data_IF_825272515644
#
_entry.id   IF_825272515644
#
_cell.length_a   1.000
_cell.length_b   1.000
_cell.length_c   1.000
_cell.angle_alpha   90.00
_cell.angle_beta   90.00
_cell.angle_gamma   90.00
#
_symmetry.space_group_name_H-M   'P 1'
#
loop_
_entity.id
_entity.type
_entity.pdbx_description
1 polymer ?
#
# COMPACT_ATOMS: atom_id res chain seq x y z
N UNK A 1 -2.95 16.54 18.47
CA UNK A 1 -3.02 15.21 18.20
C UNK A 1 -1.84 15.03 17.14
N UNK A 2 -0.95 14.08 16.95
CA UNK A 2 -0.12 14.30 15.69
C UNK A 2 -0.99 13.21 14.74
N UNK A 3 -1.16 13.95 13.13
CA UNK A 3 -1.71 13.96 12.34
C UNK A 3 -1.09 12.38 11.70
N UNK A 4 -1.29 11.47 11.21
CA UNK A 4 -0.50 9.96 10.96
C UNK A 4 -1.01 10.57 9.30
N UNK A 5 0.44 10.18 8.70
CA UNK A 5 1.09 10.90 7.39
C UNK A 5 1.70 9.16 6.27
N UNK A 6 0.62 9.04 5.53
CA UNK A 6 0.76 7.85 5.01
C UNK A 6 2.07 7.69 3.89
N UNK A 7 3.20 7.13 3.96
CA UNK A 7 3.95 7.35 3.01
C UNK A 7 3.74 6.64 1.37
N UNK A 8 2.94 5.61 1.20
CA UNK A 8 2.42 5.30 0.20
C UNK A 8 1.23 6.32 -0.78
N UNK A 9 0.63 6.93 0.27
CA UNK A 9 0.05 7.63 -0.29
C UNK A 9 0.08 9.29 -0.12
N UNK A 10 0.91 9.40 0.28
CA UNK A 10 1.47 10.99 0.34
C UNK A 10 0.54 11.47 0.85
N UNK A 11 -0.39 11.47 2.03
CA UNK A 11 -1.88 12.42 2.69
C UNK A 11 -1.27 11.73 3.92
N UNK A 12 -2.24 13.01 4.40
CA UNK A 12 -2.06 13.42 6.32
C UNK A 12 -3.40 12.41 6.19
N UNK A 13 -3.86 11.91 7.45
CA UNK A 13 -5.19 10.89 7.76
C UNK A 13 -5.51 12.39 8.46
N UNK A 14 -7.00 12.89 8.77
CA UNK A 14 -7.52 13.98 9.65
C UNK A 14 -7.98 12.83 10.84
N UNK A 15 -8.45 11.62 10.48
CA UNK A 15 -8.57 10.43 11.72
C UNK A 15 -7.09 9.35 11.87
N UNK A 16 -6.56 10.15 12.98
CA UNK A 16 -5.51 9.01 13.67
C UNK A 16 -5.47 8.29 15.11
N UNK A 17 -7.00 7.94 14.90
CA UNK A 17 -7.15 6.81 15.49
C UNK A 17 -6.87 5.69 15.09
N UNK A 18 -6.27 4.38 16.24
CA UNK A 18 -5.89 3.30 15.46
C UNK A 18 -7.29 2.45 13.96
N UNK A 19 -8.30 2.62 14.64
CA UNK A 19 -9.32 2.59 13.65
C UNK A 19 -9.60 2.99 12.51
N UNK A 20 -9.04 4.45 12.04
CA UNK A 20 -9.09 5.05 11.01
C UNK A 20 -7.97 4.99 10.22
N UNK A 21 -6.71 4.95 10.76
CA UNK A 21 -5.37 4.33 10.44
C UNK A 21 -5.81 2.94 9.59
N UNK A 22 -6.30 1.86 10.55
CA UNK A 22 -6.59 0.00 10.00
C UNK A 22 -7.56 0.79 8.30
N UNK A 23 -8.77 1.24 8.53
CA UNK A 23 -9.00 1.48 7.67
C UNK A 23 -8.62 2.02 6.17
N UNK A 24 -7.61 2.76 6.54
CA UNK A 24 -7.11 3.52 5.19
C UNK A 24 -6.11 2.71 4.57
N UNK A 25 -5.33 1.91 5.67
CA UNK A 25 -4.12 1.40 5.25
C UNK A 25 -5.03 -0.14 4.48
N UNK A 26 -6.11 -0.96 4.78
CA UNK A 26 -6.78 -1.80 4.59
C UNK A 26 -7.77 -1.54 2.87
N UNK A 27 -7.54 -0.06 2.67
CA UNK A 27 -8.39 0.75 1.43
C UNK A 27 -7.96 -0.44 0.13
N UNK A 28 -8.55 -0.05 -0.87
CA UNK A 28 -8.16 -0.88 -2.19
C UNK A 28 -6.98 0.22 -3.07
N UNK A 29 -7.07 1.73 -2.76
CA UNK A 29 -6.13 2.42 -3.53
C UNK A 29 -4.76 2.22 -3.03
N UNK A 30 -5.02 2.30 -1.28
CA UNK A 30 -3.75 2.13 -0.24
C UNK A 30 -2.80 0.70 -1.00
N UNK A 31 -3.70 -0.78 -1.23
CA UNK A 31 -3.24 -1.38 -1.35
C UNK A 31 -2.47 -1.68 -2.88
N UNK A 32 -3.17 -1.30 -3.68
CA UNK A 32 -2.91 -0.97 -4.96
C UNK A 32 -1.71 -0.54 -5.81
N UNK A 33 -1.37 0.94 -4.56
CA UNK A 33 -0.09 1.72 -4.28
C UNK A 33 1.20 0.80 -3.82
N UNK A 34 0.34 0.31 -2.45
CA UNK A 34 1.95 -0.29 -1.99
C UNK A 34 1.95 -1.76 -2.93
N UNK A 35 1.18 -2.32 -3.36
CA UNK A 35 1.85 -3.03 -4.80
C UNK A 35 2.29 -3.35 -5.42
N UNK A 36 2.05 -2.10 -6.29
CA UNK A 36 2.80 -1.37 -7.40
C UNK A 36 4.08 -1.07 -6.96
N UNK A 37 4.18 -0.19 -5.96
CA UNK A 37 5.61 0.24 -5.15
C UNK A 37 7.20 -1.08 -4.80
N UNK A 38 5.94 -2.51 -4.60
CA UNK A 38 6.52 -3.28 -4.25
C UNK A 38 7.30 -4.25 -5.50
N UNK A 39 5.98 -4.14 -6.55
CA UNK A 39 6.66 -4.48 -7.91
C UNK A 39 7.37 -3.71 -8.69
N UNK A 40 7.28 -2.76 -8.60
CA UNK A 40 8.87 -1.71 -9.41
C UNK A 40 10.15 -1.68 -8.58
N UNK A 41 10.39 -1.96 -7.34
CA UNK A 41 11.74 -2.31 -7.07
C UNK A 41 11.95 -3.91 -6.74
N UNK A 42 11.26 -4.82 -7.37
CA UNK A 42 11.55 -5.77 -7.76
C UNK A 42 12.41 -6.90 -8.67
N UNK A 43 13.09 -7.99 -8.68
CA UNK A 43 13.35 -8.23 -9.74
C UNK A 43 12.60 -8.64 -10.72
N UNK A 44 13.16 -8.84 -11.92
CA UNK A 44 11.98 -9.07 -13.16
C UNK A 44 11.78 -10.59 -13.18
N UNK A 45 12.55 -11.25 -12.37
CA UNK A 45 12.57 -12.80 -12.30
C UNK A 45 11.75 -13.06 -10.98
N UNK A 46 11.65 -11.97 -10.24
CA UNK A 46 10.46 -12.28 -8.86
C UNK A 46 9.69 -11.62 -9.48
N UNK A 47 9.20 -10.39 -10.11
CA UNK A 47 8.00 -10.01 -10.54
C UNK A 47 7.38 -10.63 -11.53
N UNK A 48 7.83 -11.11 -12.14
CA UNK A 48 7.03 -12.56 -12.89
C UNK A 48 6.68 -13.61 -12.14
N UNK A 49 7.10 -13.94 -11.28
CA UNK A 49 6.22 -15.14 -10.18
C UNK A 49 5.25 -14.54 -9.47
N UNK A 50 5.23 -13.40 -9.51
CA UNK A 50 4.53 -12.36 -7.99
C UNK A 50 3.41 -12.50 -8.89
N UNK A 51 3.33 -11.98 -10.18
CA UNK A 51 2.17 -11.71 -11.37
C UNK A 51 1.73 -12.89 -11.53
N UNK A 52 2.32 -14.03 -11.92
CA UNK A 52 1.96 -15.64 -12.72
C UNK A 52 0.56 -15.85 -10.86
N UNK A 53 1.28 -15.77 -9.77
CA UNK A 53 0.83 -16.44 -9.04
C UNK A 53 -0.67 -15.63 -8.00
N UNK A 54 -0.47 -14.06 -8.77
CA UNK A 54 -1.63 -13.24 -7.95
C UNK A 54 -2.86 -13.01 -9.55
N UNK A 55 -2.84 -13.56 -10.57
CA UNK A 55 -3.70 -13.52 -11.72
C UNK A 55 -4.18 -14.74 -12.30
N UNK A 56 -3.32 -15.79 -11.30
CA UNK A 56 -3.89 -17.65 -11.78
C UNK A 56 -5.62 -17.30 -11.11
#
# INVERSE_FOLDING_TARGET
MKRYYCEFCKVHLFNNHLAGRLMHLRGSKHNLIKKTYFIEIMSDKDKIKYLQNTYR
#
